data_IF_668812653297
#
_entry.id   IF_668812653297
#
_cell.length_a   1.000
_cell.length_b   1.000
_cell.length_c   1.000
_cell.angle_alpha   90.00
_cell.angle_beta   90.00
_cell.angle_gamma   90.00
#
_symmetry.space_group_name_H-M   'P 1'
#
loop_
_entity.id
_entity.type
_entity.pdbx_description
1 polymer ?
#
# COMPACT_ATOMS: atom_id res chain seq x y z
N UNK A 1 15.56 -3.79 12.54
CA UNK A 1 14.36 -4.39 11.10
C UNK A 1 13.09 -4.24 12.18
N UNK A 2 12.13 -4.25 10.99
CA UNK A 2 10.96 -4.09 10.89
C UNK A 2 10.25 -5.64 12.22
N UNK A 3 9.97 -5.22 13.03
CA UNK A 3 9.02 -6.87 13.65
C UNK A 3 7.64 -7.36 12.76
N UNK A 4 7.21 -8.03 12.56
CA UNK A 4 6.90 -9.23 11.58
C UNK A 4 6.57 -8.76 9.95
N UNK A 5 7.90 -8.56 9.60
CA UNK A 5 7.62 -7.67 8.20
C UNK A 5 7.29 -7.83 7.11
N UNK A 6 7.02 -9.00 7.09
CA UNK A 6 6.14 -9.83 5.72
C UNK A 6 4.63 -10.13 6.50
N UNK A 7 3.84 -9.20 7.56
CA UNK A 7 2.62 -8.91 7.74
C UNK A 7 2.58 -7.69 6.96
N UNK A 8 1.31 -7.39 6.10
CA UNK A 8 0.23 -6.15 6.21
C UNK A 8 -0.25 -5.43 7.41
N UNK A 9 0.28 -4.94 8.41
CA UNK A 9 0.01 -3.94 9.64
C UNK A 9 -0.22 -2.53 9.23
N UNK A 10 -1.21 -2.56 8.92
CA UNK A 10 -1.62 -0.55 8.44
C UNK A 10 -1.43 0.07 10.12
N UNK A 11 -1.53 -0.37 11.57
CA UNK A 11 -1.07 0.21 12.31
C UNK A 11 0.21 0.98 12.55
N UNK A 12 1.44 0.44 12.48
CA UNK A 12 2.45 1.14 11.57
C UNK A 12 2.67 2.33 11.76
N UNK A 13 1.46 3.27 10.64
CA UNK A 13 1.84 4.20 10.61
C UNK A 13 0.21 5.06 10.70
N UNK A 14 -0.15 4.55 12.12
CA UNK A 14 -1.57 5.27 12.77
C UNK A 14 -1.17 6.41 13.74
N UNK A 15 -1.44 7.43 13.73
CA UNK A 15 -0.50 8.51 14.90
C UNK A 15 -1.68 8.17 16.39
N UNK A 16 -0.94 8.15 17.08
CA UNK A 16 -1.06 7.38 18.87
C UNK A 16 -2.51 8.61 19.08
N UNK A 17 -3.83 8.00 19.00
CA UNK A 17 -5.11 8.36 19.84
C UNK A 17 -5.31 9.37 20.48
N UNK A 18 -3.75 9.03 21.94
CA UNK A 18 -3.51 10.06 22.80
C UNK A 18 -2.86 11.03 23.24
N UNK A 19 -1.92 10.90 22.18
CA UNK A 19 -0.57 11.48 21.62
C UNK A 19 -0.69 12.97 20.71
N UNK A 20 -1.48 12.20 19.60
CA UNK A 20 -1.65 12.81 18.07
C UNK A 20 0.16 12.52 17.55
N UNK A 21 0.62 12.05 18.21
CA UNK A 21 1.92 11.59 17.40
C UNK A 21 2.40 10.86 16.70
N UNK A 22 3.12 11.13 15.22
CA UNK A 22 3.67 9.84 14.45
C UNK A 22 4.17 8.82 14.93
N UNK A 23 4.15 7.89 14.80
CA UNK A 23 5.03 6.48 15.17
C UNK A 23 6.51 6.75 15.19
N UNK A 24 7.08 6.04 15.76
CA UNK A 24 8.92 6.18 15.66
C UNK A 24 9.17 5.00 14.34
N UNK A 25 9.41 5.38 14.00
CA UNK A 25 10.04 4.18 13.44
C UNK A 25 11.36 3.49 13.06
N UNK A 26 11.86 2.48 13.27
CA UNK A 26 12.95 1.84 13.80
C UNK A 26 14.04 2.41 13.06
N UNK A 27 14.51 3.25 12.14
CA UNK A 27 15.20 3.70 11.32
C UNK A 27 14.81 4.88 10.47
N UNK A 28 15.31 6.02 10.38
CA UNK A 28 14.69 7.41 9.41
C UNK A 28 14.32 6.78 8.21
N UNK A 29 15.31 5.93 7.31
CA UNK A 29 15.22 5.31 6.11
C UNK A 29 14.77 3.76 5.95
N UNK A 30 14.03 3.54 7.46
CA UNK A 30 13.34 1.94 7.51
C UNK A 30 12.13 2.04 5.97
N UNK A 31 11.72 2.86 5.79
CA UNK A 31 10.88 2.72 3.96
C UNK A 31 11.01 3.86 3.38
N UNK A 32 11.49 3.72 2.16
CA UNK A 32 11.83 4.17 1.13
C UNK A 32 11.40 3.98 -0.43
N UNK A 33 10.37 3.86 -0.34
CA UNK A 33 9.52 3.23 -2.03
C UNK A 33 9.65 4.10 -2.89
N UNK A 34 10.15 5.46 -3.01
CA UNK A 34 10.50 6.17 -3.56
C UNK A 34 11.88 7.09 -3.80
N UNK A 35 12.81 5.80 -2.59
CA UNK A 35 14.29 6.31 -2.64
C UNK A 35 14.02 7.99 -2.56
N UNK A 36 15.11 8.22 -2.24
CA UNK A 36 15.70 9.54 -1.16
C UNK A 36 16.40 10.24 -1.85
N UNK A 37 16.93 11.76 -1.51
CA UNK A 37 18.17 12.28 -2.08
C UNK A 37 17.80 13.38 -3.32
N UNK A 38 18.68 13.60 -4.55
CA UNK A 38 18.74 14.30 -5.28
C UNK A 38 17.79 13.27 -6.63
N UNK A 39 18.27 12.04 -6.50
CA UNK A 39 17.34 11.30 -7.71
C UNK A 39 16.26 10.54 -6.70
N UNK A 40 15.79 11.16 -5.65
CA UNK A 40 14.05 10.36 -5.44
C UNK A 40 13.29 10.73 -6.53
N UNK A 41 12.22 9.95 -6.77
CA UNK A 41 11.16 9.47 -7.56
C UNK A 41 10.71 11.11 -7.53
N UNK A 42 10.89 11.62 -9.09
CA UNK A 42 9.81 12.84 -9.23
C UNK A 42 8.45 12.62 -9.40
N UNK A 43 7.86 11.76 -9.30
CA UNK A 43 6.67 10.78 -10.04
C UNK A 43 6.12 10.99 -8.09
N UNK A 44 6.78 11.12 -7.09
CA UNK A 44 6.17 11.02 -5.95
C UNK A 44 5.24 11.59 -5.37
N UNK A 45 4.74 12.80 -5.61
CA UNK A 45 3.62 13.60 -5.25
C UNK A 45 2.84 13.61 -5.98
N UNK A 46 2.51 12.88 -6.99
CA UNK A 46 1.50 12.61 -8.61
C UNK A 46 1.18 11.45 -8.15
N UNK A 47 2.12 10.03 -7.81
CA UNK A 47 1.45 9.05 -7.65
C UNK A 47 0.92 9.01 -5.90
N UNK A 48 1.44 9.30 -5.51
CA UNK A 48 0.69 9.33 -4.04
C UNK A 48 -0.68 10.34 -4.08
N UNK A 49 -1.00 11.16 -4.53
CA UNK A 49 -2.31 11.95 -5.02
C UNK A 49 -2.94 10.82 -5.95
N UNK A 50 -2.75 10.40 -7.32
CA UNK A 50 -3.45 9.35 -7.72
C UNK A 50 -4.02 8.30 -7.19
N UNK A 51 -3.06 7.53 -6.35
CA UNK A 51 -3.38 6.46 -5.44
C UNK A 51 -4.47 6.47 -4.77
N UNK A 52 -4.46 8.27 -3.57
CA UNK A 52 -5.63 8.60 -2.84
C UNK A 52 -6.74 8.38 -3.20
N UNK A 53 -6.42 9.02 -4.59
CA UNK A 53 -8.16 9.27 -5.26
C UNK A 53 -8.60 7.95 -5.72
N UNK A 54 -8.11 7.29 -6.25
CA UNK A 54 -8.29 5.70 -6.89
C UNK A 54 -8.43 4.90 -5.88
N UNK A 55 -8.60 5.26 -4.18
CA UNK A 55 -8.51 4.59 -3.48
C UNK A 55 -9.77 4.93 -2.79
N UNK A 56 -10.49 6.32 -2.50
CA UNK A 56 -11.05 6.65 -1.88
C UNK A 56 -12.10 6.27 -3.33
N UNK A 57 -12.21 6.24 -4.04
CA UNK A 57 -13.06 6.00 -5.56
C UNK A 57 -13.80 4.54 -4.91
N UNK A 58 -12.55 3.75 -5.20
CA UNK A 58 -13.22 2.78 -5.10
C UNK A 58 -14.09 1.62 -3.80
N UNK A 59 -13.56 2.74 -2.68
CA UNK A 59 -13.98 1.88 -1.17
C UNK A 59 -15.23 2.65 -1.18
N UNK A 60 -15.50 3.85 -1.63
CA UNK A 60 -16.77 4.44 -1.61
C UNK A 60 -18.14 3.68 -2.63
N UNK A 61 -17.30 2.90 -3.34
CA UNK A 61 -18.67 2.58 -4.88
C UNK A 61 -18.32 1.05 -4.62
N UNK A 62 -17.07 0.35 -4.36
CA UNK A 62 -16.81 -1.14 -4.65
C UNK A 62 -16.92 -1.51 -3.41
N UNK A 63 -17.26 -3.08 -3.15
CA UNK A 63 -16.59 -4.21 -2.62
C UNK A 63 -15.75 -5.00 -3.61
N UNK A 64 -14.96 -5.71 -2.90
CA UNK A 64 -14.07 -6.42 -3.71
C UNK A 64 -13.77 -7.89 -2.48
N UNK A 65 -14.26 -9.22 -3.32
CA UNK A 65 -13.67 -9.89 -3.10
C UNK A 65 -12.90 -11.13 -3.65
N UNK A 66 -12.09 -11.31 -3.28
CA UNK A 66 -10.85 -11.68 -3.54
C UNK A 66 -11.44 -13.48 -4.20
N UNK A 67 -11.11 -13.84 -5.68
CA UNK A 67 -11.46 -14.91 -6.33
C UNK A 67 -10.22 -15.86 -5.21
N UNK A 68 -11.12 -16.84 -5.18
CA UNK A 68 -10.23 -18.13 -3.72
C UNK A 68 -9.20 -18.97 -5.14
N UNK A 69 -8.68 -19.91 -4.26
CA UNK A 69 -7.37 -20.20 -4.94
C UNK A 69 -6.44 -19.98 -5.65
N UNK A 70 -6.61 -18.48 -6.18
CA UNK A 70 -5.35 -17.77 -6.99
C UNK A 70 -3.65 -18.06 -5.94
N UNK A 71 -2.78 -18.34 -6.99
CA UNK A 71 -1.67 -18.24 -6.13
C UNK A 71 -0.89 -16.78 -6.66
N UNK A 72 -1.09 -16.44 -5.12
CA UNK A 72 0.01 -15.01 -5.76
C UNK A 72 1.48 -15.01 -5.35
N UNK A 73 2.20 -14.99 -6.42
CA UNK A 73 3.69 -14.95 -6.00
C UNK A 73 4.21 -13.67 -6.75
N UNK A 74 5.40 -12.81 -5.94
CA UNK A 74 5.72 -11.82 -6.07
C UNK A 74 6.67 -12.36 -7.38
N UNK A 75 6.67 -11.22 -9.13
CA UNK A 75 7.71 -11.40 -9.21
C UNK A 75 8.41 -9.71 -9.66
N UNK A 76 9.71 -9.88 -9.67
CA UNK A 76 10.49 -8.99 -9.99
C UNK A 76 10.56 -8.80 -11.88
N UNK A 77 10.43 -7.40 -12.29
CA UNK A 77 11.03 -7.03 -13.58
C UNK A 77 11.71 -5.56 -13.12
N UNK A 78 10.92 -4.80 -14.07
CA UNK A 78 11.56 -3.41 -13.89
C UNK A 78 10.53 -3.04 -12.47
N UNK A 79 9.23 -3.34 -12.19
CA UNK A 79 8.77 -3.36 -11.14
C UNK A 79 8.38 -4.61 -10.59
N UNK A 80 7.84 -4.85 -9.00
CA UNK A 80 7.46 -5.70 -8.76
C UNK A 80 5.75 -6.10 -8.72
N UNK A 81 5.24 -7.12 -9.01
CA UNK A 81 3.77 -7.80 -9.90
C UNK A 81 3.81 -9.03 -9.41
N UNK A 82 2.58 -9.49 -9.34
CA UNK A 82 2.01 -10.59 -9.08
C UNK A 82 2.17 -11.13 -10.21
N UNK A 83 2.96 -12.33 -10.46
CA UNK A 83 3.29 -13.44 -11.27
C UNK A 83 2.34 -13.70 -12.21
N UNK A 84 1.39 -14.13 -11.54
CA UNK A 84 0.07 -14.93 -12.19
C UNK A 84 -1.84 -14.03 -12.60
N UNK A 85 -1.17 -12.41 -12.21
CA UNK A 85 -2.35 -11.32 -11.75
C UNK A 85 -3.11 -11.79 -10.30
N UNK A 86 -3.79 -10.81 -10.38
CA UNK A 86 -4.70 -10.72 -8.86
C UNK A 86 -6.46 -10.67 -9.46
N UNK A 87 -7.07 -11.32 -9.24
CA UNK A 87 -8.11 -11.55 -9.74
C UNK A 87 -9.43 -11.19 -8.54
N UNK A 88 -10.16 -10.67 -8.72
CA UNK A 88 -11.33 -10.21 -7.39
C UNK A 88 -12.47 -9.86 -8.30
N UNK A 89 -13.77 -10.38 -8.08
CA UNK A 89 -15.34 -10.26 -8.08
C UNK A 89 -15.48 -8.73 -7.72
N UNK A 90 -15.72 -7.88 -8.62
CA UNK A 90 -16.19 -6.50 -7.92
C UNK A 90 -17.73 -6.03 -7.69
N UNK A 91 -18.23 -5.71 -7.07
CA UNK A 91 -19.51 -5.32 -6.73
C UNK A 91 -19.91 -3.99 -6.09
N UNK A 92 -21.17 -3.69 -7.01
CA UNK A 92 -21.41 -2.09 -6.39
C UNK A 92 -21.46 -2.02 -5.15
N UNK A 93 -21.08 -1.13 -4.02
CA UNK A 93 -21.30 -0.96 -2.75
C UNK A 93 -22.80 -0.13 -2.38
N UNK A 94 -23.70 -0.57 -1.66
CA UNK A 94 -25.13 -0.25 -1.31
C UNK A 94 -24.96 0.54 -0.12
N UNK A 95 -24.55 1.75 0.14
CA UNK A 95 -24.81 3.18 1.20
C UNK A 95 -26.05 2.82 2.57
#
# INVERSE_FOLDING_TARGET
>A
MWPRALEFDYTRWMRDPKTGLKPKLPHPYAYLPFAAGPRNCIGQNFALLEAKIMLAMFIQRCNFDLVPGQKIVPEIKITMRPKYGLWANISRREI
#
